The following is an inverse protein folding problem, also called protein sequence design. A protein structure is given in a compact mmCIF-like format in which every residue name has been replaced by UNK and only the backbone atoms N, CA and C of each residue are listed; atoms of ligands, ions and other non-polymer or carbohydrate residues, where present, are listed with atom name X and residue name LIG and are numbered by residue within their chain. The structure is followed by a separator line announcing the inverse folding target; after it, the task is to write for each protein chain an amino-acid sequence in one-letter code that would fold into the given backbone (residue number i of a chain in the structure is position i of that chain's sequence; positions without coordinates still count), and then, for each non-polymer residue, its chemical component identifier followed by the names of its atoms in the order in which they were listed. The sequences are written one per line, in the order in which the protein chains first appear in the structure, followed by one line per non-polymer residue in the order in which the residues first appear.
data_IF_017315879421
#
_entry.id   IF_017315879421
#
_cell.length_a   1.000
_cell.length_b   1.000
_cell.length_c   1.000
_cell.angle_alpha   90.00
_cell.angle_beta   90.00
_cell.angle_gamma   90.00
#
_symmetry.space_group_name_H-M   'P 1'
#
loop_
_entity.id
_entity.type
_entity.pdbx_description
1 polymer ?
#
# COMPACT_ATOMS: atom_id res chain seq x y z
N UNK A 1 9.89 -11.19 -3.62
CA UNK A 1 10.24 -9.78 -3.58
C UNK A 1 8.60 -8.84 -2.78
N UNK A 2 9.08 -8.14 -2.29
CA UNK A 2 8.11 -7.75 -1.58
C UNK A 2 8.39 -6.13 -1.71
N UNK A 3 7.34 -5.18 -2.73
CA UNK A 3 6.88 -3.97 -2.49
C UNK A 3 6.05 -2.76 -2.01
N UNK A 4 6.61 -1.90 -1.30
CA UNK A 4 6.07 -1.18 -0.45
C UNK A 4 5.51 0.09 -1.06
N UNK A 5 4.60 0.39 -1.60
CA UNK A 5 4.12 1.71 -2.21
C UNK A 5 3.23 2.78 -0.95
N UNK A 6 3.47 4.05 -1.59
CA UNK A 6 2.93 5.38 -0.57
C UNK A 6 2.21 5.89 -1.33
N UNK A 7 0.83 6.17 -0.91
CA UNK A 7 0.22 6.82 -1.64
C UNK A 7 0.50 8.33 -1.06
N UNK A 8 0.56 8.84 -2.21
CA UNK A 8 1.49 10.14 -2.28
C UNK A 8 0.65 11.54 -2.55
N UNK A 9 -0.58 11.19 -3.67
CA UNK A 9 -1.63 11.94 -3.80
C UNK A 9 -2.66 11.33 -4.70
N UNK A 10 -3.89 11.79 -3.63
CA UNK A 10 -5.63 11.66 -4.45
C UNK A 10 -5.59 12.56 -5.54
N UNK A 11 -5.91 12.56 -6.47
CA UNK A 11 -6.22 13.00 -7.46
C UNK A 11 -7.95 13.14 -7.58
N UNK A 12 -8.61 13.84 -7.25
CA UNK A 12 -9.99 14.19 -7.56
C UNK A 12 -9.81 15.03 -8.95
N UNK A 13 -10.39 13.96 -9.72
CA UNK A 13 -10.72 15.28 -11.27
C UNK A 13 -11.96 15.80 -10.84
N UNK A 14 -11.93 16.46 -10.45
CA UNK A 14 -13.64 17.20 -9.92
C UNK A 14 -13.63 18.67 -11.32
N UNK A 15 -13.36 18.19 -12.53
CA UNK A 15 -13.71 19.29 -13.45
C UNK A 15 -14.67 18.96 -14.56
N UNK A 16 -15.86 18.36 -14.49
CA UNK A 16 -16.91 18.39 -15.75
C UNK A 16 -16.33 19.24 -16.61
N UNK A 17 -16.01 18.79 -18.10
CA UNK A 17 -15.18 19.30 -18.99
C UNK A 17 -16.91 19.94 -20.21
N UNK A 18 -17.71 19.45 -19.46
CA UNK A 18 -19.14 19.57 -20.47
C UNK A 18 -19.26 19.26 -21.50
N UNK A 19 -17.97 18.14 -21.87
CA UNK A 19 -18.37 17.92 -22.92
C UNK A 19 -18.40 15.70 -22.90
N UNK A 20 -19.40 15.78 -23.76
CA UNK A 20 -19.52 14.12 -23.06
C UNK A 20 -18.68 13.35 -23.78
N UNK A 21 -17.87 13.65 -25.10
CA UNK A 21 -16.86 12.92 -25.15
C UNK A 21 -15.67 12.73 -24.65
N UNK A 22 -15.17 13.51 -24.09
CA UNK A 22 -13.77 14.37 -23.28
C UNK A 22 -13.93 13.38 -21.79
N UNK A 23 -15.65 13.63 -21.28
CA UNK A 23 -15.32 12.89 -19.95
C UNK A 23 -15.28 11.44 -19.42
N UNK A 24 -15.84 10.69 -21.21
CA UNK A 24 -15.37 9.34 -21.63
C UNK A 24 -14.23 8.79 -21.81
N UNK A 25 -13.08 10.02 -22.57
CA UNK A 25 -12.35 9.46 -22.24
C UNK A 25 -11.07 9.48 -20.86
N UNK A 26 -11.83 10.39 -19.98
CA UNK A 26 -11.24 10.12 -18.43
C UNK A 26 -11.66 8.50 -17.84
N UNK A 27 -13.12 8.54 -17.85
CA UNK A 27 -13.57 7.09 -17.84
C UNK A 27 -12.92 5.92 -18.54
N UNK A 28 -11.84 6.10 -19.65
CA UNK A 28 -11.12 4.72 -20.09
C UNK A 28 -9.35 4.70 -19.38
N UNK A 29 -9.34 5.28 -18.58
CA UNK A 29 -8.09 5.31 -17.19
C UNK A 29 -8.62 3.86 -16.56
N UNK A 30 -8.48 2.86 -17.16
CA UNK A 30 -8.63 1.91 -15.79
C UNK A 30 -8.05 1.37 -14.53
N UNK A 31 -7.68 2.68 -13.48
CA UNK A 31 -6.98 2.72 -12.58
C UNK A 31 -7.98 3.04 -11.42
N UNK A 32 -9.24 2.59 -11.12
CA UNK A 32 -10.02 2.60 -9.86
C UNK A 32 -9.63 3.26 -8.74
N UNK A 33 -8.81 4.46 -8.03
CA UNK A 33 -8.72 4.54 -6.68
C UNK A 33 -9.73 3.83 -5.78
N UNK A 34 -9.63 4.19 -4.51
CA UNK A 34 -10.58 4.26 -3.44
C UNK A 34 -11.91 5.41 -3.50
N UNK A 35 -12.39 4.89 -4.34
CA UNK A 35 -14.07 5.89 -4.83
C UNK A 35 -13.94 5.49 -6.30
N UNK A 36 -15.59 6.00 -6.78
CA UNK A 36 -15.92 6.32 -8.27
C UNK A 36 -15.28 7.27 -8.57
N UNK A 37 -14.54 7.49 -9.19
CA UNK A 37 -13.55 8.90 -10.17
C UNK A 37 -12.39 9.48 -9.32
N UNK A 38 -11.97 8.50 -8.66
CA UNK A 38 -10.49 8.65 -8.33
C UNK A 38 -9.69 8.36 -8.58
N UNK A 39 -8.40 8.67 -9.38
CA UNK A 39 -7.09 8.27 -9.34
C UNK A 39 -6.56 8.62 -7.91
N UNK A 40 -5.91 7.68 -7.58
CA UNK A 40 -4.81 7.27 -6.68
C UNK A 40 -3.28 7.38 -7.32
N UNK A 41 -2.73 7.97 -6.54
CA UNK A 41 -1.15 8.49 -7.17
C UNK A 41 -0.60 7.79 -6.33
N UNK A 42 0.32 6.38 -6.18
CA UNK A 42 1.03 5.80 -5.46
C UNK A 42 2.64 5.62 -5.90
N UNK A 43 3.74 6.03 -5.33
CA UNK A 43 5.25 5.65 -5.36
C UNK A 43 5.77 4.50 -4.81
N UNK A 44 6.64 3.56 -5.24
CA UNK A 44 7.21 2.85 -4.50
C UNK A 44 8.23 3.33 -3.67
N UNK A 45 8.22 2.96 -2.29
CA UNK A 45 9.17 3.69 -1.38
C UNK A 45 10.07 2.84 -0.61
N UNK A 46 9.80 1.60 -0.93
CA UNK A 46 10.56 0.48 -0.08
C UNK A 46 10.45 -0.52 -0.99
N UNK A 47 11.51 -1.64 -1.25
CA UNK A 47 11.46 -2.94 -1.51
C UNK A 47 12.31 -3.89 -0.47
N UNK A 48 11.33 -4.84 -0.01
CA UNK A 48 11.92 -5.73 1.37
C UNK A 48 12.29 -7.35 0.76
N UNK A 49 13.37 -7.84 0.52
CA UNK A 49 13.72 -9.02 0.63
C UNK A 49 12.65 -10.10 1.11
N UNK A 50 12.75 -11.32 0.52
CA UNK A 50 11.66 -12.06 1.47
C UNK A 50 12.39 -12.74 2.50
N UNK A 51 13.59 -12.85 3.24
CA UNK A 51 14.37 -13.53 4.13
C UNK A 51 14.15 -12.64 5.00
N UNK A 52 14.48 -10.94 5.29
CA UNK A 52 14.00 -9.96 5.85
C UNK A 52 12.20 -9.78 5.96
N UNK A 53 11.32 -9.79 5.01
CA UNK A 53 9.52 -10.04 5.42
C UNK A 53 9.57 -11.08 6.04
N UNK A 54 9.95 -12.18 6.14
CA UNK A 54 9.88 -14.09 6.69
C UNK A 54 10.76 -13.51 8.46
N UNK A 55 11.99 -12.54 8.28
CA UNK A 55 12.46 -12.89 9.70
C UNK A 55 11.35 -11.64 10.34
N UNK A 56 10.73 -10.23 9.81
CA UNK A 56 9.67 -10.08 10.67
C UNK A 56 8.49 -10.11 10.98
N UNK A 57 7.90 -11.42 9.99
CA UNK A 57 7.03 -12.06 10.74
C UNK A 57 7.28 -13.30 12.00
N UNK A 58 8.47 -13.55 11.59
CA UNK A 58 9.08 -14.69 12.73
C UNK A 58 9.37 -14.12 13.93
N UNK A 59 9.70 -12.91 14.36
CA UNK A 59 9.56 -12.29 15.52
C UNK A 59 8.73 -11.67 16.05
N UNK A 60 7.58 -11.06 15.09
CA UNK A 60 6.40 -10.62 15.88
C UNK A 60 5.45 -11.24 16.09
N UNK A 61 4.42 -10.03 17.14
CA UNK A 61 3.81 -11.03 17.50
C UNK A 61 2.20 -11.51 16.65
N UNK A 62 0.90 -11.59 17.12
CA UNK A 62 0.03 -12.27 16.59
C UNK A 62 -0.81 -11.42 15.72
N UNK A 63 -0.62 -9.77 16.19
CA UNK A 63 -0.92 -9.19 15.60
C UNK A 63 -0.30 -8.76 13.92
N UNK A 64 1.22 -8.75 14.53
CA UNK A 64 2.10 -8.38 13.00
C UNK A 64 1.85 -9.29 12.13
N UNK A 65 2.06 -10.68 12.61
CA UNK A 65 1.72 -11.81 12.45
C UNK A 65 0.11 -12.27 11.15
N UNK A 66 -0.46 -11.88 11.90
CA UNK A 66 -1.81 -11.84 11.00
C UNK A 66 -1.88 -10.08 10.29
N UNK A 67 -1.60 -9.22 10.62
CA UNK A 67 -1.33 -8.05 9.45
C UNK A 67 -0.71 -8.35 8.41
N UNK A 68 0.64 -8.40 8.56
CA UNK A 68 1.84 -8.50 7.70
C UNK A 68 1.59 -9.62 7.02
N UNK A 69 1.16 -11.03 7.64
CA UNK A 69 1.21 -12.57 6.96
C UNK A 69 0.11 -12.60 5.83
N UNK A 70 -1.15 -11.55 6.12
CA UNK A 70 -1.86 -11.76 5.11
C UNK A 70 -1.57 -11.32 3.71
N UNK A 71 -0.44 -11.07 3.63
CA UNK A 71 0.40 -10.72 2.18
C UNK A 71 0.44 -11.92 1.28
N UNK A 72 0.76 -13.08 2.44
CA UNK A 72 1.00 -14.53 1.24
C UNK A 72 -0.44 -14.96 1.00
N UNK A 73 -1.69 -14.10 1.62
CA UNK A 73 -2.61 -14.91 1.52
C UNK A 73 -3.72 -13.91 -0.09
N UNK A 74 -3.20 -12.72 0.26
CA UNK A 74 -4.10 -11.69 -0.37
C UNK A 74 -3.39 -11.07 -1.72
N UNK A 75 -2.16 -11.35 -1.95
CA UNK A 75 -1.10 -10.64 -2.36
C UNK A 75 -0.88 -9.51 -2.81
N UNK A 76 -1.87 -8.22 -1.92
CA UNK A 76 -1.71 -6.83 -1.40
C UNK A 76 -2.54 -6.61 0.00
N UNK A 77 -2.17 -5.93 0.80
CA UNK A 77 -2.57 -5.45 2.03
C UNK A 77 -1.92 -4.09 1.98
N UNK A 78 -3.13 -3.59 2.85
CA UNK A 78 -2.96 -2.08 3.36
C UNK A 78 -2.85 -2.14 4.35
N UNK A 79 -2.05 -0.60 5.07
CA UNK A 79 -1.60 -0.19 5.91
C UNK A 79 -1.77 1.20 6.02
N UNK A 80 -3.07 1.04 7.06
CA UNK A 80 -3.42 2.41 7.58
C UNK A 80 -2.49 3.06 8.69
N UNK A 81 -2.51 4.54 9.13
CA UNK A 81 -1.98 4.78 9.90
C UNK A 81 -2.45 4.25 11.85
N UNK A 82 -3.38 3.86 11.70
CA UNK A 82 -3.60 2.91 13.21
C UNK A 82 -3.21 1.39 12.73
N UNK A 83 -2.74 0.45 11.67
CA UNK A 83 -2.32 -0.30 11.90
C UNK A 83 -0.82 -0.26 11.75
N UNK A 84 -0.37 1.08 11.08
CA UNK A 84 0.62 1.42 11.61
C UNK A 84 1.81 1.66 13.25
N UNK A 85 0.52 2.00 13.82
CA UNK A 85 0.73 2.62 15.43
C UNK A 85 1.04 1.38 16.15
N UNK A 86 -0.46 0.29 15.82
CA UNK A 86 -0.20 -1.36 16.46
C UNK A 86 1.24 -2.08 16.07
N UNK A 87 1.54 -1.81 14.73
CA UNK A 87 2.52 -3.04 14.40
C UNK A 87 4.25 -2.14 15.09
N UNK A 88 4.58 -0.83 14.93
CA UNK A 88 5.63 0.05 15.72
C UNK A 88 6.06 -0.78 16.43
N UNK A 89 5.51 -1.10 17.85
CA UNK A 89 6.14 -1.21 18.47
C UNK A 89 6.85 -3.26 18.80
N UNK A 90 6.35 -3.50 17.61
CA UNK A 90 6.56 -5.17 17.66
C UNK A 90 7.80 -5.19 15.98
N UNK A 91 7.92 -4.25 15.60
CA UNK A 91 8.97 -3.95 14.17
C UNK A 91 9.81 -4.49 14.60
N UNK A 92 11.12 -5.13 14.01
CA UNK A 92 12.19 -4.62 14.37
C UNK A 92 12.87 -3.79 13.67
N UNK A 93 13.91 -3.14 14.15
CA UNK A 93 14.61 -2.20 13.95
C UNK A 93 14.43 -2.12 12.22
N UNK A 94 14.24 -1.83 10.83
CA UNK A 94 14.67 -1.80 9.75
C UNK A 94 14.04 -0.87 8.88
N UNK A 95 14.36 -0.33 7.40
CA UNK A 95 13.74 0.88 7.19
C UNK A 95 11.86 1.06 6.79
N UNK A 96 11.66 -0.33 6.60
CA UNK A 96 10.29 -0.16 6.87
C UNK A 96 9.59 0.47 8.16
N UNK A 97 9.69 -0.12 9.27
CA UNK A 97 9.47 0.48 10.81
C UNK A 97 9.83 1.97 10.55
N UNK A 98 10.84 2.77 10.19
CA UNK A 98 10.93 4.19 9.56
C UNK A 98 9.95 4.62 8.41
N UNK A 99 9.26 4.10 8.06
CA UNK A 99 8.47 4.72 7.31
C UNK A 99 7.08 4.39 7.42
N UNK A 100 7.09 3.18 8.42
CA UNK A 100 5.63 2.78 9.48
C UNK A 100 5.40 4.29 10.47
N UNK A 101 6.86 4.83 10.99
CA UNK A 101 6.65 5.46 12.15
C UNK A 101 6.13 7.46 11.58
N UNK A 102 6.30 7.32 10.02
CA UNK A 102 6.29 8.27 9.61
C UNK A 102 4.87 8.38 9.00
N UNK A 103 3.93 7.33 8.70
CA UNK A 103 2.85 7.53 8.18
C UNK A 103 2.00 7.90 9.27
N UNK A 104 1.40 9.46 8.78
CA UNK A 104 0.32 10.14 9.66
C UNK A 104 -0.44 10.43 9.08
N UNK A 105 -1.10 10.29 7.64
CA UNK A 105 -1.90 10.10 6.90
C UNK A 105 -1.79 8.87 5.21
N UNK A 106 -2.75 8.84 4.91
CA UNK A 106 -3.05 8.18 4.05
C UNK A 106 -2.78 6.78 4.01
N UNK A 107 -2.50 5.85 2.97
CA UNK A 107 -1.86 4.20 3.76
C UNK A 107 -1.33 3.83 2.69
N UNK A 108 -0.09 2.88 3.04
CA UNK A 108 0.81 2.05 2.46
C UNK A 108 0.52 0.95 1.84
N UNK A 109 0.54 0.33 0.22
CA UNK A 109 0.12 -0.48 -0.26
C UNK A 109 1.49 -1.93 -0.13
N UNK A 110 1.83 -2.81 0.72
CA UNK A 110 2.69 -4.06 0.62
C UNK A 110 1.98 -5.06 -0.75
N UNK A 111 2.90 -5.18 -1.78
CA UNK A 111 2.74 -6.30 -2.85
C UNK A 111 3.43 -7.21 -2.63
N UNK A 112 3.15 -8.13 -2.86
CA UNK A 112 3.55 -9.82 -3.39
C UNK A 112 3.87 -9.67 -4.94
N UNK A 113 4.94 -9.90 -5.60
CA UNK A 113 4.50 -10.19 -6.77
C UNK A 113 4.70 -11.70 -7.02
N UNK A 114 4.14 -12.97 -7.17
CA UNK A 114 4.60 -14.31 -7.28
C UNK A 114 4.70 -14.53 -8.84
N UNK A 115 5.37 -13.85 -9.13
CA UNK A 115 5.52 -14.17 -10.72
C UNK A 115 6.57 -16.06 -10.93
N UNK A 116 5.45 -16.18 -11.38
CA UNK A 116 5.69 -18.14 -11.56
C UNK A 116 6.77 -18.32 -11.90
N UNK A 117 7.26 -18.64 -11.17
CA UNK A 117 8.61 -19.87 -11.28
C UNK A 117 8.40 -21.00 -11.69
#
# INVERSE_FOLDING_TARGET
MVEVYKLVQKHLDGAKSGNVTLDQIKIFSTCIGHGVGTIDFSEKVLEINECEFEQMLSTGNEYLKRKLGNLSKYFEIEIFPEHAVQLLPEMIECPFKKILSDLKAGYLVLRKDFQNT
#
